data_IF_063997785228
#
_entry.id   IF_063997785228
#
_cell.length_a   1.000
_cell.length_b   1.000
_cell.length_c   1.000
_cell.angle_alpha   90.00
_cell.angle_beta   90.00
_cell.angle_gamma   90.00
#
_symmetry.space_group_name_H-M   'P 1'
#
loop_
_entity.id
_entity.type
_entity.pdbx_description
1 polymer ?
#
# COMPACT_ATOMS: atom_id res chain seq x y z
N UNK A 1 -11.61 2.49 15.68
CA UNK A 1 -11.66 2.40 13.91
C UNK A 1 -10.14 2.50 14.10
N UNK A 2 -9.22 1.49 12.62
CA UNK A 2 -7.54 1.45 12.97
C UNK A 2 -7.46 2.62 11.86
N UNK A 3 -6.17 3.70 12.07
CA UNK A 3 -5.91 3.62 11.13
C UNK A 3 -5.50 3.21 9.84
N UNK A 4 -5.28 3.11 9.12
CA UNK A 4 -4.13 2.23 7.77
C UNK A 4 -3.20 2.13 7.91
N UNK A 5 -2.44 1.00 8.10
CA UNK A 5 -1.16 1.03 8.48
C UNK A 5 -0.12 0.33 7.29
N UNK A 6 0.88 1.12 7.63
CA UNK A 6 2.10 0.66 5.79
C UNK A 6 2.29 -0.75 6.31
N UNK A 7 1.84 -1.88 5.47
CA UNK A 7 2.27 -2.97 5.89
C UNK A 7 3.74 -3.35 5.27
N UNK A 8 4.59 -2.42 4.86
CA UNK A 8 5.99 -2.60 4.39
C UNK A 8 7.23 -1.64 5.71
N UNK A 9 6.17 -0.92 6.58
CA UNK A 9 6.99 -0.37 7.45
C UNK A 9 7.29 -1.55 9.00
N UNK A 10 8.36 -1.84 9.89
CA UNK A 10 8.57 -2.65 10.38
C UNK A 10 8.84 -2.45 11.89
N UNK A 11 8.79 -3.23 12.41
CA UNK A 11 10.08 -4.12 13.33
C UNK A 11 9.58 -5.95 12.74
N UNK A 12 8.66 -6.04 11.83
CA UNK A 12 8.20 -7.73 11.65
C UNK A 12 8.64 -8.08 10.70
N UNK A 13 9.82 -7.53 9.66
CA UNK A 13 10.00 -8.77 8.80
C UNK A 13 11.24 -9.12 9.67
N UNK A 14 10.65 -10.58 10.28
CA UNK A 14 11.30 -11.46 10.97
C UNK A 14 13.38 -11.55 10.12
N UNK A 15 13.85 -11.80 11.07
CA UNK A 15 15.35 -12.02 10.59
C UNK A 15 15.44 -13.12 9.62
N UNK A 16 14.64 -13.63 9.53
CA UNK A 16 14.17 -14.68 8.27
C UNK A 16 14.12 -13.81 6.82
N UNK A 17 13.83 -12.42 6.79
CA UNK A 17 13.05 -12.43 5.45
C UNK A 17 13.95 -10.85 5.17
N UNK A 18 15.46 -11.48 5.55
CA UNK A 18 16.94 -10.26 4.79
C UNK A 18 16.57 -10.39 3.09
N UNK A 19 15.70 -11.62 2.78
CA UNK A 19 16.03 -11.87 0.99
C UNK A 19 15.62 -11.18 0.07
N UNK A 20 14.36 -10.14 0.71
CA UNK A 20 13.99 -9.39 -0.51
C UNK A 20 15.22 -7.86 -0.77
N UNK A 21 15.71 -7.23 -2.00
CA UNK A 21 16.41 -6.20 -2.34
C UNK A 21 15.52 -5.11 -1.37
N UNK A 22 16.57 -4.70 -0.43
CA UNK A 22 16.39 -3.39 0.47
C UNK A 22 15.27 -2.58 -0.58
N UNK A 23 15.92 -2.24 -1.66
CA UNK A 23 15.32 -1.21 -2.95
C UNK A 23 13.30 -1.30 -2.84
N UNK A 24 13.62 -2.97 -2.90
CA UNK A 24 12.10 -2.99 -3.72
C UNK A 24 11.19 -2.95 -1.83
N UNK A 25 11.25 -3.28 -0.93
CA UNK A 25 11.02 -3.22 0.24
C UNK A 25 10.85 -1.60 0.73
N UNK A 26 11.60 -0.48 0.51
CA UNK A 26 11.86 0.40 0.22
C UNK A 26 10.93 1.60 -0.83
N UNK A 27 10.53 0.89 -1.82
CA UNK A 27 9.90 1.68 -2.63
C UNK A 27 8.08 1.17 -2.47
N UNK A 28 8.41 0.21 -1.81
CA UNK A 28 6.93 -0.32 -1.40
C UNK A 28 6.22 0.32 -0.36
N UNK A 29 7.05 0.49 0.51
CA UNK A 29 7.08 1.41 2.20
C UNK A 29 6.68 2.62 1.59
N UNK A 30 7.32 3.19 0.83
CA UNK A 30 7.36 4.71 0.14
C UNK A 30 5.73 4.87 -0.65
N UNK A 31 5.38 3.85 -0.98
CA UNK A 31 4.28 3.73 -2.50
C UNK A 31 2.91 3.66 -1.08
N UNK A 32 3.16 2.72 -0.21
CA UNK A 32 1.84 2.47 0.86
C UNK A 32 1.94 3.99 1.56
N UNK A 33 2.93 4.40 1.95
CA UNK A 33 2.59 5.64 2.63
C UNK A 33 1.84 7.12 1.98
N UNK A 34 2.54 7.13 0.64
CA UNK A 34 1.96 8.19 0.08
C UNK A 34 0.40 7.83 -0.81
N UNK A 35 0.15 6.27 -0.81
CA UNK A 35 -1.34 5.88 -0.86
C UNK A 35 -2.39 6.63 0.53
N UNK A 36 -1.59 5.91 1.16
CA UNK A 36 -1.79 5.93 2.74
C UNK A 36 -2.35 7.64 2.73
N UNK A 37 -1.65 8.55 2.71
CA UNK A 37 -2.01 9.59 2.98
C UNK A 37 -2.68 10.67 2.17
N UNK A 38 -2.79 9.83 0.59
CA UNK A 38 -3.90 10.48 -0.47
C UNK A 38 -5.20 9.80 -0.14
N UNK A 39 -5.12 8.62 0.56
CA UNK A 39 -7.04 8.41 1.38
C UNK A 39 -6.85 9.07 2.25
N UNK A 40 -6.23 9.17 3.65
CA UNK A 40 -6.40 10.09 4.56
C UNK A 40 -6.97 11.54 4.34
N UNK A 41 -6.15 12.22 2.90
CA UNK A 41 -6.62 13.53 2.59
C UNK A 41 -8.04 13.78 1.53
N UNK A 42 -8.57 12.32 1.33
CA UNK A 42 -9.29 12.32 0.57
C UNK A 42 -9.30 12.90 -0.76
N UNK A 43 -7.77 13.19 -1.26
CA UNK A 43 -7.44 13.40 -2.37
C UNK A 43 -8.06 12.23 -3.41
N UNK A 44 -8.74 12.32 -4.41
CA UNK A 44 -9.12 11.04 -5.40
C UNK A 44 -8.55 11.05 -6.42
N UNK A 45 -7.52 11.95 -6.72
CA UNK A 45 -6.61 11.77 -7.72
C UNK A 45 -5.75 11.52 -7.45
N UNK A 46 -4.57 12.08 -6.38
CA UNK A 46 -3.68 11.46 -6.14
C UNK A 46 -3.69 9.98 -5.53
N UNK A 47 -4.64 9.57 -5.02
CA UNK A 47 -4.95 8.02 -4.42
C UNK A 47 -5.38 6.98 -5.96
N UNK A 48 -5.42 7.86 -6.93
CA UNK A 48 -6.20 7.34 -8.24
C UNK A 48 -4.21 7.36 -8.96
N UNK A 49 -3.50 8.16 -8.54
CA UNK A 49 -2.37 8.48 -9.44
C UNK A 49 -1.64 6.85 -8.23
N UNK A 50 -1.24 6.77 -7.04
CA UNK A 50 -0.49 6.31 -6.31
C UNK A 50 -1.15 4.38 -6.37
N UNK A 51 -1.81 4.64 -6.69
CA UNK A 51 -3.30 3.02 -7.35
C UNK A 51 -2.18 2.39 -8.70
N UNK A 52 -2.49 3.71 -9.22
CA UNK A 52 -1.58 3.23 -10.87
C UNK A 52 0.10 2.89 -10.54
N UNK A 53 0.88 3.60 -9.84
CA UNK A 53 1.87 3.84 -9.37
C UNK A 53 2.73 2.04 -8.63
N UNK A 54 1.80 1.93 -7.71
CA UNK A 54 1.38 0.29 -7.26
C UNK A 54 1.43 -0.67 -8.29
N UNK A 55 0.36 -0.68 -9.16
CA UNK A 55 0.77 -1.42 -10.05
C UNK A 55 1.52 -1.77 -11.00
N UNK A 56 2.26 -0.04 -11.75
CA UNK A 56 3.46 -0.37 -12.39
C UNK A 56 4.43 -1.03 -11.35
N UNK A 57 4.31 -0.64 -10.38
CA UNK A 57 6.02 -1.47 -9.16
C UNK A 57 5.65 -2.63 -9.25
N UNK A 58 4.48 -3.39 -9.02
CA UNK A 58 3.97 -4.47 -9.31
C UNK A 58 3.88 -5.74 -10.28
N UNK A 59 4.12 -4.76 -11.70
CA UNK A 59 4.45 -5.54 -12.69
C UNK A 59 5.67 -5.22 -13.60
N UNK A 60 6.90 -4.46 -12.71
CA UNK A 60 7.65 -4.43 -14.18
C UNK A 60 8.78 -4.61 -12.67
N UNK A 61 9.00 -4.86 -11.31
CA UNK A 61 9.69 -5.22 -10.84
C UNK A 61 10.16 -6.63 -10.11
N UNK A 62 8.92 -7.40 -10.75
CA UNK A 62 9.00 -8.46 -10.39
C UNK A 62 9.49 -9.13 -11.55
N UNK A 63 10.50 -10.34 -11.70
CA UNK A 63 10.38 -10.87 -13.01
C UNK A 63 9.77 -12.55 -13.45
N UNK A 64 9.37 -13.19 -14.14
CA UNK A 64 8.91 -14.32 -14.51
C UNK A 64 9.34 -15.65 -13.44
N UNK A 65 10.04 -15.26 -12.73
CA UNK A 65 10.36 -16.42 -11.66
C UNK A 65 10.40 -16.05 -10.30
N UNK A 66 9.90 -14.62 -10.21
CA UNK A 66 9.40 -13.64 -8.80
C UNK A 66 8.14 -13.81 -8.55
N UNK A 67 7.18 -15.06 -8.90
CA UNK A 67 6.17 -14.68 -8.64
C UNK A 67 5.71 -14.99 -7.04
N UNK A 68 6.58 -15.46 -6.51
CA UNK A 68 6.03 -15.50 -4.77
C UNK A 68 6.30 -14.57 -4.21
N UNK A 69 7.19 -13.98 -4.27
CA UNK A 69 7.50 -12.40 -4.03
C UNK A 69 6.50 -11.79 -4.51
N UNK A 70 6.36 -11.25 -5.99
CA UNK A 70 4.99 -10.76 -6.24
C UNK A 70 4.02 -11.24 -5.78
N UNK A 71 3.04 -12.14 -5.71
CA UNK A 71 2.01 -12.39 -4.78
C UNK A 71 1.97 -12.07 -3.26
N UNK A 72 3.29 -11.88 -2.92
CA UNK A 72 3.46 -11.63 -1.36
C UNK A 72 3.37 -9.48 -1.09
N UNK A 73 3.73 -9.27 -2.27
CA UNK A 73 3.83 -7.49 -2.06
C UNK A 73 2.10 -7.25 -2.70
N UNK A 74 1.70 -8.00 -3.56
CA UNK A 74 0.55 -8.12 -3.83
C UNK A 74 -1.08 -7.84 -3.24
N UNK A 75 -0.45 -9.10 -2.03
CA UNK A 75 -1.45 -9.26 -1.38
C UNK A 75 -1.38 -7.84 0.29
N UNK A 76 -0.16 -7.60 0.45
CA UNK A 76 0.30 -6.50 1.44
C UNK A 76 -0.52 -5.20 0.93
N UNK A 77 -0.09 -5.18 -0.85
CA UNK A 77 -1.36 -3.99 -1.09
C UNK A 77 -2.54 -3.87 -1.11
N UNK A 78 -2.93 -4.85 -1.38
CA UNK A 78 -4.82 -5.45 -1.11
C UNK A 78 -5.27 -5.35 0.09
N UNK A 79 -4.03 -5.94 1.25
CA UNK A 79 -4.73 -5.69 2.38
C UNK A 79 -5.06 -3.91 2.94
N UNK A 80 -4.00 -3.45 2.41
CA UNK A 80 -3.95 -1.98 2.63
C UNK A 80 -4.76 -1.67 2.29
N UNK A 81 -5.15 -1.55 1.02
CA UNK A 81 -6.54 -0.47 0.09
C UNK A 81 -7.56 -1.10 0.87
N UNK A 82 -8.11 -2.24 0.92
CA UNK A 82 -8.94 -2.70 1.78
C UNK A 82 -9.23 -2.05 3.20
N UNK A 83 -7.85 -1.79 3.96
CA UNK A 83 -8.00 -1.26 5.09
C UNK A 83 -8.16 0.41 4.96
N UNK A 84 -7.73 1.02 3.93
CA UNK A 84 -7.60 2.50 3.72
C UNK A 84 -9.73 2.79 3.42
N UNK A 85 -9.73 1.65 2.62
CA UNK A 85 -11.52 1.55 1.92
C UNK A 85 -12.37 1.51 3.39
N UNK A 86 -12.14 0.63 4.21
CA UNK A 86 -12.77 0.73 5.51
C UNK A 86 -12.65 1.54 6.43
N UNK A 87 -11.66 2.60 6.19
CA UNK A 87 -10.96 3.69 6.99
C UNK A 87 -12.49 4.95 6.55
N UNK A 88 -12.37 4.74 4.91
CA UNK A 88 -12.77 5.62 4.54
C UNK A 88 -14.49 5.90 4.25
N UNK A 89 -15.38 4.68 4.64
CA UNK A 89 -16.84 5.09 4.73
C UNK A 89 -17.19 6.29 5.29
N UNK A 90 -16.23 6.93 6.72
CA UNK A 90 -16.78 7.80 7.59
C UNK A 90 -16.26 9.23 6.95
N UNK A 91 -15.47 8.98 5.73
CA UNK A 91 -14.90 10.69 5.61
C UNK A 91 -16.41 10.87 5.02
N UNK A 92 -16.84 10.41 4.29
CA UNK A 92 -17.84 10.56 2.79
C UNK A 92 -18.90 11.17 3.72
N UNK A 93 -19.32 10.39 4.84
CA UNK A 93 -20.28 10.66 5.43
C UNK A 93 -20.33 12.13 6.64
N UNK A 94 -19.17 12.23 7.11
CA UNK A 94 -18.53 13.50 7.33
C UNK A 94 -18.87 14.81 6.65
N UNK A 95 -18.38 14.33 5.34
CA UNK A 95 -18.56 15.67 4.34
C UNK A 95 -19.71 15.81 3.78
N UNK A 96 -20.91 15.05 4.06
CA UNK A 96 -22.32 15.33 3.46
C UNK A 96 -23.00 16.00 4.88
N UNK A 97 -22.89 16.09 5.92
CA UNK A 97 -23.19 16.81 7.06
C UNK A 97 -22.95 18.07 7.17
N UNK A 98 -22.72 19.00 6.50
CA UNK A 98 -22.33 20.40 6.45
C UNK A 98 -23.26 20.92 5.29
#
# INVERSE_FOLDING_TARGET
>A
MTDPVNPFTLPALAEDEVIYTDSRLKTAASLAAHYIAARVTSDPEMSRIYNSDIGAFLSEEFGPGELSEYDFFAMRFGALMDQCDEALPLVYHKAWLK
#
